data_IF_284279321992
#
_entry.id   IF_284279321992
#
_cell.length_a   1.000
_cell.length_b   1.000
_cell.length_c   1.000
_cell.angle_alpha   90.00
_cell.angle_beta   90.00
_cell.angle_gamma   90.00
#
_symmetry.space_group_name_H-M   'P 1'
#
loop_
_entity.id
_entity.type
_entity.pdbx_description
1 polymer ?
#
# COMPACT_ATOMS: atom_id res chain seq x y z
N UNK A 1 13.23 -0.54 -23.56
CA UNK A 1 13.24 -0.73 -22.58
C UNK A 1 14.78 0.11 -21.64
N UNK A 2 14.30 0.50 -20.85
CA UNK A 2 15.49 1.26 -19.97
C UNK A 2 15.99 -0.18 -19.00
N UNK A 3 17.84 -0.31 -19.20
CA UNK A 3 18.03 -1.11 -18.64
C UNK A 3 19.03 -0.79 -17.13
N UNK A 4 19.17 -0.01 -17.45
CA UNK A 4 20.37 0.75 -16.54
C UNK A 4 20.18 2.15 -15.79
N UNK A 5 20.51 2.41 -14.98
CA UNK A 5 20.38 3.60 -14.31
C UNK A 5 20.40 5.26 -14.84
N UNK A 6 21.68 4.52 -15.57
CA UNK A 6 21.83 5.78 -16.77
C UNK A 6 21.11 6.36 -17.58
N UNK A 7 20.96 5.13 -18.65
CA UNK A 7 19.54 5.08 -19.23
C UNK A 7 18.48 5.68 -18.52
N UNK A 8 17.71 5.20 -17.31
CA UNK A 8 16.89 5.86 -16.53
C UNK A 8 17.25 7.76 -16.45
N UNK A 9 18.77 8.11 -16.15
CA UNK A 9 18.83 9.03 -15.66
C UNK A 9 18.63 10.36 -16.90
N UNK A 10 19.59 9.89 -18.09
CA UNK A 10 19.13 10.24 -19.70
C UNK A 10 17.57 10.71 -19.54
N UNK A 11 17.01 9.54 -19.86
CA UNK A 11 15.13 9.26 -20.43
C UNK A 11 14.52 10.66 -19.20
N UNK A 12 14.88 10.38 -17.92
CA UNK A 12 13.68 11.16 -17.15
C UNK A 12 14.65 12.59 -17.25
N UNK A 13 15.26 13.19 -17.20
CA UNK A 13 16.28 14.41 -17.85
C UNK A 13 15.97 15.19 -18.91
N UNK A 14 15.21 14.06 -20.10
CA UNK A 14 14.85 14.74 -21.26
C UNK A 14 13.58 14.74 -21.96
N UNK A 15 12.97 13.94 -20.86
CA UNK A 15 11.77 13.43 -21.41
C UNK A 15 11.02 14.39 -20.32
N UNK A 16 9.57 12.99 -19.72
CA UNK A 16 8.90 13.27 -18.74
C UNK A 16 9.57 13.16 -17.13
N UNK A 17 9.72 13.96 -16.11
CA UNK A 17 10.20 12.87 -15.05
C UNK A 17 9.17 13.00 -14.15
N UNK A 18 8.16 12.77 -14.44
CA UNK A 18 7.11 11.88 -13.60
C UNK A 18 7.06 10.39 -13.97
N UNK A 19 7.20 9.57 -12.63
CA UNK A 19 6.80 8.11 -12.61
C UNK A 19 5.89 7.52 -12.33
N UNK A 20 5.86 6.48 -12.29
CA UNK A 20 4.63 5.22 -11.66
C UNK A 20 5.55 3.96 -11.57
N UNK A 21 4.75 3.46 -10.18
CA UNK A 21 5.39 2.14 -10.07
C UNK A 21 4.35 0.94 -10.28
N UNK A 22 4.51 0.24 -11.08
CA UNK A 22 4.22 -0.93 -12.06
C UNK A 22 4.34 -2.55 -10.97
N UNK A 23 5.04 -2.23 -9.82
CA UNK A 23 4.85 -3.55 -8.97
C UNK A 23 3.96 -3.67 -7.86
N UNK A 24 3.55 -4.62 -7.65
CA UNK A 24 3.48 -4.84 -5.80
C UNK A 24 3.74 -5.02 -4.53
N UNK A 25 5.07 -5.57 -4.81
CA UNK A 25 5.58 -6.19 -3.24
C UNK A 25 6.60 -4.65 -2.92
N UNK A 26 6.33 -3.99 -1.51
CA UNK A 26 6.00 -3.12 -0.72
C UNK A 26 7.37 -2.82 -0.83
N UNK A 27 8.45 -3.94 -0.43
CA UNK A 27 9.75 -3.65 -0.33
C UNK A 27 10.76 -3.46 -2.14
N UNK A 28 10.10 -3.67 -2.60
CA UNK A 28 10.80 -3.19 -4.10
C UNK A 28 10.16 -1.93 -5.17
N UNK A 29 8.91 -1.75 -4.50
CA UNK A 29 8.39 -0.43 -4.80
C UNK A 29 8.78 0.70 -3.88
N UNK A 30 9.15 0.73 -2.77
CA UNK A 30 10.17 1.50 -1.93
C UNK A 30 11.55 1.65 -2.74
N UNK A 31 12.41 0.56 -3.10
CA UNK A 31 13.26 0.35 -3.27
C UNK A 31 13.34 0.97 -5.23
N UNK A 32 12.60 0.74 -5.97
CA UNK A 32 12.39 1.60 -6.91
C UNK A 32 12.25 3.03 -7.21
N UNK A 33 11.11 3.41 -6.15
CA UNK A 33 10.86 4.61 -5.95
C UNK A 33 12.24 5.23 -5.50
N UNK A 34 13.32 4.73 -4.59
CA UNK A 34 14.42 5.49 -4.57
C UNK A 34 15.36 5.55 -5.46
N UNK A 35 15.59 4.51 -6.14
CA UNK A 35 16.19 4.51 -7.56
C UNK A 35 15.90 5.70 -7.83
N UNK A 36 14.80 5.67 -8.57
CA UNK A 36 14.14 6.83 -9.79
C UNK A 36 14.09 7.96 -9.21
N UNK A 37 14.05 8.31 -7.99
CA UNK A 37 14.23 9.81 -7.40
C UNK A 37 15.74 10.62 -7.48
N UNK A 38 16.56 9.24 -6.99
CA UNK A 38 17.81 9.92 -7.20
C UNK A 38 18.76 9.81 -8.64
N UNK A 39 17.72 9.34 -9.95
CA UNK A 39 17.87 9.60 -11.12
C UNK A 39 17.02 11.07 -11.83
N UNK A 40 16.32 11.97 -10.46
CA UNK A 40 15.76 12.98 -10.78
C UNK A 40 13.72 12.83 -11.01
N UNK A 41 13.71 11.29 -10.73
CA UNK A 41 12.36 11.18 -11.07
C UNK A 41 11.57 11.56 -10.14
N UNK A 42 10.44 11.97 -10.37
CA UNK A 42 9.02 12.70 -9.49
C UNK A 42 8.01 11.36 -9.40
N UNK A 43 8.27 11.11 -8.31
CA UNK A 43 7.16 9.79 -8.32
C UNK A 43 5.71 10.43 -8.25
N UNK A 44 4.77 10.29 -8.76
CA UNK A 44 3.67 10.57 -9.07
C UNK A 44 2.49 9.67 -9.16
N UNK A 45 1.38 10.25 -8.60
CA UNK A 45 0.48 8.92 -7.95
C UNK A 45 -0.34 8.91 -9.21
N UNK A 46 -1.41 7.51 -9.15
CA UNK A 46 -2.35 6.98 -10.37
C UNK A 46 -3.70 6.69 -9.49
N UNK A 47 -4.96 7.45 -9.84
CA UNK A 47 -6.06 7.26 -9.21
C UNK A 47 -6.90 6.91 -10.39
N UNK A 48 -7.52 6.15 -10.44
CA UNK A 48 -8.57 5.71 -11.10
C UNK A 48 -9.96 6.26 -10.99
N UNK A 49 -10.25 7.26 -12.28
CA UNK A 49 -11.49 7.65 -11.89
C UNK A 49 -12.86 6.68 -11.78
N UNK A 50 -12.83 5.68 -11.61
CA UNK A 50 -13.99 4.88 -11.20
C UNK A 50 -13.72 4.60 -9.56
N UNK A 51 -12.99 5.05 -8.91
CA UNK A 51 -12.53 4.99 -7.72
C UNK A 51 -13.97 6.12 -6.56
N UNK A 52 -14.50 5.61 -5.44
CA UNK A 52 -15.05 6.34 -4.65
C UNK A 52 -14.34 6.84 -3.62
N UNK A 53 -14.27 8.36 -3.79
CA UNK A 53 -13.24 8.96 -2.68
C UNK A 53 -14.15 9.69 -1.49
N UNK A 54 -14.79 9.93 -0.66
CA UNK A 54 -15.47 10.76 0.20
C UNK A 54 -14.76 12.40 0.56
N UNK A 55 -15.87 12.77 0.68
CA UNK A 55 -15.57 14.74 0.58
C UNK A 55 -14.75 15.21 1.58
N UNK A 56 -14.75 14.31 2.92
CA UNK A 56 -13.58 14.68 3.99
C UNK A 56 -12.97 13.94 4.25
N UNK A 57 -11.58 14.63 4.74
CA UNK A 57 -10.39 14.16 5.59
C UNK A 57 -9.85 13.39 5.04
N UNK A 58 -9.79 13.31 3.43
CA UNK A 58 -9.32 12.03 2.77
C UNK A 58 -7.51 13.35 2.36
N UNK A 59 -6.17 12.30 3.24
CA UNK A 59 -5.15 12.57 2.61
C UNK A 59 -4.36 11.85 1.96
N UNK A 60 -4.03 11.26 0.60
CA UNK A 60 -3.16 10.91 0.04
C UNK A 60 -1.64 11.30 -0.62
N UNK A 61 -1.11 10.71 0.14
CA UNK A 61 0.39 10.89 -0.26
C UNK A 61 0.88 10.84 -1.66
N UNK A 62 2.31 10.66 -1.88
CA UNK A 62 2.72 10.81 -3.44
C UNK A 62 2.72 9.26 -4.01
N UNK A 63 2.61 9.41 -5.00
CA UNK A 63 3.09 7.95 -5.80
C UNK A 63 2.56 6.67 -5.28
N UNK A 64 1.09 7.18 -4.81
CA UNK A 64 -0.26 5.53 -4.86
C UNK A 64 -0.78 6.02 -6.25
N UNK A 65 -1.22 4.55 -5.85
CA UNK A 65 -1.34 3.74 -7.40
C UNK A 65 -2.91 3.12 -6.62
N UNK A 66 -4.00 3.83 -6.73
CA UNK A 66 -5.43 3.43 -6.86
C UNK A 66 -6.12 2.92 -8.11
N UNK A 67 -6.32 1.64 -7.71
CA UNK A 67 -7.31 0.81 -8.69
C UNK A 67 -8.40 1.17 -9.08
N UNK A 68 -9.55 0.51 -9.73
CA UNK A 68 -11.17 0.59 -10.05
C UNK A 68 -11.75 0.08 -8.91
N UNK A 69 -12.36 0.93 -8.86
CA UNK A 69 -13.53 0.00 -7.75
C UNK A 69 -13.39 0.20 -6.08
N UNK A 70 -12.30 0.89 -5.73
CA UNK A 70 -11.48 1.31 -4.79
C UNK A 70 -12.74 2.25 -4.19
N UNK A 71 -13.06 2.37 -2.79
CA UNK A 71 -13.85 2.90 -1.71
C UNK A 71 -13.34 3.68 -0.87
N UNK A 72 -12.99 4.79 -0.49
CA UNK A 72 -12.21 5.72 0.83
C UNK A 72 -13.37 5.96 1.38
N UNK A 73 -13.98 5.85 2.67
CA UNK A 73 -15.18 6.56 3.29
C UNK A 73 -14.50 8.01 3.66
N UNK A 74 -13.84 8.32 4.75
CA UNK A 74 -13.97 9.54 5.53
C UNK A 74 -12.81 9.76 6.41
N UNK A 75 -12.09 10.56 7.00
CA UNK A 75 -11.65 10.65 7.73
C UNK A 75 -10.18 9.65 7.70
N UNK A 76 -9.48 9.55 6.21
CA UNK A 76 -8.57 8.78 5.69
C UNK A 76 -7.28 8.73 5.68
N UNK A 77 -5.91 8.22 6.32
CA UNK A 77 -4.33 8.85 5.78
C UNK A 77 -4.13 7.66 5.16
N UNK A 78 -3.55 7.98 3.57
CA UNK A 78 -2.71 6.97 3.10
C UNK A 78 -1.75 7.47 2.51
N UNK A 79 -0.38 6.89 3.05
CA UNK A 79 1.10 6.93 3.12
C UNK A 79 1.59 7.01 1.48
N UNK A 80 2.56 7.28 1.33
CA UNK A 80 3.12 7.83 0.13
C UNK A 80 3.45 6.32 -0.22
N UNK A 81 3.77 6.08 -1.91
CA UNK A 81 3.71 4.97 -2.59
C UNK A 81 2.97 3.59 -2.13
N UNK A 82 1.72 4.01 -1.65
CA UNK A 82 0.58 3.15 -1.16
C UNK A 82 0.07 2.10 -2.86
N UNK A 83 -0.19 1.25 -2.99
CA UNK A 83 -0.80 0.34 -3.61
C UNK A 83 -2.62 -0.32 -3.32
N UNK A 84 -3.18 0.70 -3.75
CA UNK A 84 -5.12 -0.10 -3.49
C UNK A 84 -5.22 -0.44 -4.64
N UNK A 85 -5.18 -2.04 -4.58
CA UNK A 85 -5.59 -2.86 -5.81
C UNK A 85 -7.21 -2.94 -6.42
N UNK A 86 -7.45 -3.37 -7.23
CA UNK A 86 -8.97 -3.52 -7.28
C UNK A 86 -10.36 -4.03 -6.34
N UNK A 87 -11.16 -2.99 -6.23
CA UNK A 87 -12.21 -3.31 -5.41
C UNK A 87 -11.87 -3.31 -3.72
N UNK A 88 -10.72 -2.46 -3.29
CA UNK A 88 -10.75 -2.41 -2.26
C UNK A 88 -11.57 -1.57 -1.20
N UNK A 89 -11.53 -1.84 0.00
CA UNK A 89 -12.42 -0.65 0.75
C UNK A 89 -11.74 -0.29 1.97
N UNK A 90 -11.75 0.88 2.31
CA UNK A 90 -11.20 1.69 3.23
C UNK A 90 -12.05 1.83 4.38
N UNK A 91 -12.67 1.94 5.35
CA UNK A 91 -13.47 2.55 6.13
C UNK A 91 -12.97 3.60 7.02
N UNK A 92 -13.78 4.48 7.96
CA UNK A 92 -13.30 5.78 8.34
C UNK A 92 -12.18 5.53 9.07
N UNK A 93 -11.93 6.76 9.87
CA UNK A 93 -10.66 7.25 10.25
C UNK A 93 -9.50 5.79 10.44
N UNK A 94 -9.28 5.37 9.48
CA UNK A 94 -8.37 4.53 9.34
C UNK A 94 -6.76 5.66 8.89
N UNK A 95 -5.53 4.49 8.80
CA UNK A 95 -4.44 5.10 8.66
C UNK A 95 -3.93 3.56 7.59
N UNK A 96 -3.21 4.06 6.65
CA UNK A 96 -2.33 3.01 5.80
C UNK A 96 -0.93 3.87 5.69
N UNK A 97 -0.15 3.13 6.34
CA UNK A 97 1.49 3.42 5.92
C UNK A 97 1.95 3.40 4.98
N UNK A 98 2.87 3.71 4.41
CA UNK A 98 3.41 4.20 3.10
C UNK A 98 4.33 2.42 2.82
N UNK A 99 4.35 2.35 1.35
CA UNK A 99 4.61 1.49 0.46
C UNK A 99 3.72 0.34 0.88
N UNK A 100 2.95 0.59 1.63
CA UNK A 100 1.95 -0.65 2.14
C UNK A 100 0.86 -0.93 0.86
N UNK A 101 1.08 -2.66 0.72
CA UNK A 101 0.05 -2.70 -0.91
C UNK A 101 -1.14 -3.70 -0.01
N UNK A 102 -2.58 -3.03 -0.26
CA UNK A 102 -3.94 -4.09 -0.07
C UNK A 102 -4.12 -4.66 -1.35
N UNK A 103 -3.71 -6.13 -1.64
CA UNK A 103 -4.19 -6.63 -2.84
C UNK A 103 -5.61 -6.53 -2.85
N UNK A 104 -6.30 -7.32 -4.20
CA UNK A 104 -7.81 -7.38 -5.19
C UNK A 104 -8.45 -7.94 -3.71
N UNK A 105 -10.10 -6.93 -3.45
CA UNK A 105 -10.75 -7.06 -3.17
C UNK A 105 -10.48 -6.98 -1.11
N UNK A 106 -9.69 -6.15 -0.38
CA UNK A 106 -8.84 -6.03 0.96
C UNK A 106 -10.39 -5.59 1.24
N UNK A 107 -10.73 -5.47 3.14
CA UNK A 107 -11.46 -4.76 3.30
C UNK A 107 -11.18 -4.53 4.86
N UNK A 108 -10.94 -3.31 4.42
CA UNK A 108 -10.61 -2.50 5.88
C UNK A 108 -11.81 -1.84 6.64
N UNK A 109 -12.16 -2.19 7.70
CA UNK A 109 -13.30 -1.76 8.84
C UNK A 109 -12.81 -0.03 8.99
N UNK A 110 -13.31 0.32 9.79
CA UNK A 110 -13.31 1.45 10.52
C UNK A 110 -12.11 1.89 11.28
N UNK A 111 -11.07 2.82 11.79
CA UNK A 111 -10.23 3.05 13.11
C UNK A 111 -9.16 2.17 12.71
N UNK A 112 -8.81 1.37 11.56
CA UNK A 112 -7.70 0.33 11.44
C UNK A 112 -6.42 1.60 11.35
N UNK A 113 -5.61 0.51 11.85
CA UNK A 113 -4.18 1.53 11.49
C UNK A 113 -2.97 0.16 11.04
N UNK A 114 -2.65 0.20 9.58
CA UNK A 114 -1.74 -0.40 9.22
C UNK A 114 -0.45 0.33 9.19
N UNK A 115 0.23 -0.01 9.79
CA UNK A 115 1.91 0.31 9.26
C UNK A 115 2.37 0.59 7.76
N UNK A 116 3.81 0.72 7.93
CA UNK A 116 4.23 1.01 6.49
C UNK A 116 4.60 -0.45 5.95
N UNK A 117 5.27 -0.77 4.58
CA UNK A 117 5.71 -2.09 4.15
C UNK A 117 4.76 -3.30 4.21
N UNK A 118 3.90 -3.10 4.68
CA UNK A 118 3.04 -4.39 4.63
C UNK A 118 2.11 -4.84 3.45
N UNK A 119 1.74 -5.85 3.48
CA UNK A 119 1.16 -6.73 2.46
C UNK A 119 -0.47 -7.04 2.98
N UNK A 120 -1.36 -6.75 2.20
CA UNK A 120 -2.87 -7.23 3.23
C UNK A 120 -3.29 -8.03 1.66
N UNK A 121 -3.21 -9.30 2.22
CA UNK A 121 -3.75 -10.40 0.97
C UNK A 121 -5.02 -10.07 0.20
N UNK A 122 -5.14 -10.86 -0.61
CA UNK A 122 -6.64 -10.97 -1.54
C UNK A 122 -7.92 -11.31 -0.46
N UNK A 123 -9.01 -10.48 -0.30
CA UNK A 123 -9.80 -10.65 -0.23
C UNK A 123 -9.41 -11.03 2.24
N UNK A 124 -8.51 -10.09 2.33
CA UNK A 124 -8.59 -10.29 3.77
C UNK A 124 -9.32 -8.99 4.51
N UNK A 125 -9.56 -9.41 6.11
CA UNK A 125 -10.80 -8.22 6.32
C UNK A 125 -10.29 -8.10 7.71
N UNK A 126 -10.09 -6.99 7.38
CA UNK A 126 -10.06 -6.01 9.17
C UNK A 126 -10.46 -5.39 10.30
N UNK A 127 -11.10 -6.16 11.01
CA UNK A 127 -12.05 -5.35 11.68
C UNK A 127 -12.16 -4.37 12.51
N UNK A 128 -13.10 -3.82 12.66
CA UNK A 128 -12.93 -2.65 14.05
C UNK A 128 -11.51 -2.37 14.63
N UNK A 129 -10.81 -1.38 14.45
CA UNK A 129 -9.79 -0.48 15.61
C UNK A 129 -8.56 -1.33 15.34
N UNK A 130 -8.67 -2.47 14.57
CA UNK A 130 -7.40 -2.89 14.66
C UNK A 130 -5.79 -3.01 14.01
N UNK A 131 -4.56 -3.15 14.80
CA UNK A 131 -3.58 -2.47 14.11
C UNK A 131 -2.53 -3.57 14.06
N UNK A 132 -2.06 -3.06 12.55
CA UNK A 132 -0.55 -3.85 11.90
C UNK A 132 0.14 -3.45 11.87
N UNK A 133 1.24 -4.24 12.65
CA UNK A 133 2.74 -3.32 12.62
C UNK A 133 3.12 -3.37 11.50
N UNK A 134 4.42 -2.83 11.12
CA UNK A 134 5.59 -2.66 9.85
C UNK A 134 5.38 -3.79 9.73
N UNK A 135 5.70 -4.23 7.94
CA UNK A 135 6.63 -5.01 7.57
C UNK A 135 5.82 -6.43 7.36
N UNK A 136 4.59 -6.00 8.00
CA UNK A 136 3.51 -7.57 8.28
C UNK A 136 2.60 -8.11 7.23
N UNK A 137 2.79 -9.25 7.01
CA UNK A 137 2.24 -9.42 5.65
C UNK A 137 0.67 -10.82 6.08
N UNK A 138 -0.41 -9.67 5.86
CA UNK A 138 -1.98 -11.08 5.74
C UNK A 138 -1.83 -11.78 5.11
N UNK A 139 -2.28 -12.62 5.22
CA UNK A 139 -2.56 -13.88 4.10
C UNK A 139 -3.99 -14.02 3.12
N UNK A 140 -3.88 -14.09 2.10
CA UNK A 140 -5.50 -13.86 1.23
C UNK A 140 -6.63 -14.82 2.49
N UNK A 141 -7.84 -13.76 2.36
CA UNK A 141 -8.56 -14.44 2.66
C UNK A 141 -8.97 -14.70 4.19
N UNK A 142 -8.06 -13.85 4.96
CA UNK A 142 -7.70 -13.78 6.38
C UNK A 142 -8.59 -13.22 7.33
N UNK A 143 -9.20 -13.31 8.21
CA UNK A 143 -9.73 -12.07 8.84
C UNK A 143 -8.96 -12.17 10.48
N UNK A 144 -8.54 -10.47 10.53
CA UNK A 144 -7.45 -10.01 11.31
C UNK A 144 -8.96 -9.56 12.75
N UNK A 145 -9.13 -10.56 13.64
CA UNK A 145 -10.09 -9.79 14.68
C UNK A 145 -9.23 -9.14 15.73
N UNK A 146 -7.82 -9.08 15.64
CA UNK A 146 -7.01 -8.55 17.14
C UNK A 146 -5.67 -8.11 16.35
N UNK A 147 -4.83 -7.07 17.39
CA UNK A 147 -4.02 -6.41 16.98
C UNK A 147 -3.12 -7.28 16.19
N UNK A 148 -2.29 -7.04 15.22
CA UNK A 148 -0.55 -8.06 14.96
C UNK A 148 0.35 -6.94 15.04
N UNK A 149 1.31 -8.04 15.79
CA UNK A 149 2.36 -7.51 15.32
C UNK A 149 3.68 -7.04 14.32
N UNK A 150 4.55 -6.14 14.30
CA UNK A 150 5.40 -6.11 13.20
C UNK A 150 6.70 -7.04 12.68
N UNK A 151 6.71 -7.42 11.42
CA UNK A 151 7.39 -8.34 11.11
C UNK A 151 7.25 -9.81 11.03
N UNK A 152 5.73 -9.75 11.04
CA UNK A 152 5.18 -11.55 11.08
C UNK A 152 4.65 -11.56 9.69
N UNK A 153 4.04 -13.04 9.65
CA UNK A 153 3.50 -13.60 8.96
C UNK A 153 1.65 -13.80 9.49
N UNK A 154 0.74 -13.61 9.25
CA UNK A 154 -0.35 -13.96 9.88
C UNK A 154 -1.54 -14.63 9.09
N UNK A 155 -1.96 -15.42 9.50
CA UNK A 155 -3.50 -15.84 8.40
C UNK A 155 -4.17 -16.54 9.14
N UNK A 156 -5.26 -16.86 8.23
CA UNK A 156 -6.59 -17.95 8.54
C UNK A 156 -7.83 -16.84 8.85
N UNK A 157 -8.88 -17.49 9.62
CA UNK A 157 -10.11 -17.33 10.12
C UNK A 157 -10.81 -17.49 11.58
N UNK A 158 -10.20 -16.87 12.90
CA UNK A 158 -9.34 -16.06 13.21
C UNK A 158 -7.87 -15.99 12.40
N UNK A 159 -7.34 -14.88 11.80
CA UNK A 159 -5.99 -14.34 11.38
C UNK A 159 -5.12 -14.95 12.93
N UNK A 160 -3.97 -15.62 12.29
CA UNK A 160 -3.08 -15.47 13.85
C UNK A 160 -1.28 -15.91 13.25
N UNK A 161 -0.26 -15.65 13.71
CA UNK A 161 0.99 -15.28 13.40
C UNK A 161 1.41 -17.14 13.30
N UNK A 162 1.98 -16.95 11.77
CA UNK A 162 2.46 -18.54 11.47
C UNK A 162 4.28 -18.52 11.42
N UNK A 163 4.84 -17.14 11.07
CA UNK A 163 6.30 -17.38 10.61
C UNK A 163 6.39 -15.31 11.55
N UNK A 164 7.69 -15.36 11.63
CA UNK A 164 8.45 -14.31 12.02
C UNK A 164 9.66 -13.82 11.09
N UNK A 165 9.35 -12.64 10.32
CA UNK A 165 10.20 -11.96 9.60
C UNK A 165 11.24 -11.82 10.17
N UNK A 166 12.49 -11.93 9.26
CA UNK A 166 14.04 -11.31 9.74
C UNK A 166 13.91 -9.94 9.47
N UNK A 167 14.47 -8.40 10.17
CA UNK A 167 14.47 -7.98 10.24
C UNK A 167 15.88 -7.52 8.96
N UNK A 168 15.31 -7.65 7.57
CA UNK A 168 15.90 -7.26 7.08
C UNK A 168 16.74 -5.86 6.67
N UNK A 169 17.99 -5.66 7.42
CA UNK A 169 18.61 -4.07 7.74
C UNK A 169 18.66 -3.37 6.70
#
# INVERSE_FOLDING_TARGET
>A
MLQTEEEARQWLSHQDQQFVLGVGNPKVRRLLAAKLRSCRGVLTSIISPKTSIGAFGIEIGDGCTIMEGCILTTDIRVGEGVLLNVCCTIGHDSVIGDYTELMPGTRISGHVQIGENCAIGTNAILLPGVTIGDNTVIGAGSVVTKDVEANVVAVGTPAKVIKRLENVS
#
